data_IF_458392574072
#
_entry.id   IF_458392574072
#
_cell.length_a   1.000
_cell.length_b   1.000
_cell.length_c   1.000
_cell.angle_alpha   90.00
_cell.angle_beta   90.00
_cell.angle_gamma   90.00
#
_symmetry.space_group_name_H-M   'P 1'
#
loop_
_entity.id
_entity.type
_entity.pdbx_description
1 polymer ?
#
# COMPACT_ATOMS: atom_id res chain seq x y z
N UNK A 1 27.18 18.54 -15.77
CA UNK A 1 27.68 17.40 -15.84
C UNK A 1 25.80 16.55 -15.54
N UNK A 2 25.53 17.63 -14.75
CA UNK A 2 23.96 16.84 -14.88
C UNK A 2 22.78 16.88 -15.34
N UNK A 3 22.69 17.32 -16.56
CA UNK A 3 21.82 18.53 -17.55
C UNK A 3 20.45 17.64 -17.33
N UNK A 4 20.67 16.16 -17.58
CA UNK A 4 19.09 15.45 -17.37
C UNK A 4 18.58 15.49 -16.16
N UNK A 5 19.27 14.72 -15.19
CA UNK A 5 18.71 15.18 -13.77
C UNK A 5 18.36 15.85 -12.61
N UNK A 6 18.97 16.94 -13.11
CA UNK A 6 18.67 18.72 -12.86
C UNK A 6 17.52 18.84 -13.17
N UNK A 7 17.46 18.90 -14.45
CA UNK A 7 15.75 19.53 -15.25
C UNK A 7 14.98 18.42 -15.25
N UNK A 8 15.01 17.54 -14.71
CA UNK A 8 13.97 16.70 -14.25
C UNK A 8 13.54 17.16 -12.73
N UNK A 9 14.46 17.54 -11.37
CA UNK A 9 14.24 17.83 -10.64
C UNK A 9 13.62 19.05 -10.42
N UNK A 10 13.97 19.73 -11.55
CA UNK A 10 13.50 21.24 -11.64
C UNK A 10 11.98 21.49 -12.14
N UNK A 11 11.58 20.77 -13.19
CA UNK A 11 10.35 20.35 -13.29
C UNK A 11 9.37 20.09 -12.28
N UNK A 12 9.83 19.17 -11.30
CA UNK A 12 9.39 18.65 -10.36
C UNK A 12 8.96 19.56 -9.18
N UNK A 13 9.70 20.68 -8.85
CA UNK A 13 9.63 21.52 -8.25
C UNK A 13 8.48 22.87 -8.33
N UNK A 14 8.81 23.18 -10.23
CA UNK A 14 8.14 24.24 -10.62
C UNK A 14 6.38 23.44 -10.62
N UNK A 15 6.73 22.52 -10.36
CA UNK A 15 5.15 21.75 -10.15
C UNK A 15 4.41 21.75 -9.17
N UNK A 16 5.62 21.37 -8.03
CA UNK A 16 4.80 21.60 -6.94
C UNK A 16 5.20 23.15 -5.82
N UNK A 17 5.32 23.80 -7.39
CA UNK A 17 5.60 25.35 -6.50
C UNK A 17 4.31 26.27 -7.13
N UNK A 18 3.55 25.90 -8.19
CA UNK A 18 2.39 25.65 -8.86
C UNK A 18 1.03 25.25 -8.22
N UNK A 19 1.27 24.67 -6.96
CA UNK A 19 0.12 24.10 -5.68
C UNK A 19 -0.29 25.15 -5.16
N UNK A 20 0.12 26.16 -4.52
CA UNK A 20 -0.30 27.36 -3.73
C UNK A 20 0.04 28.46 -4.19
N UNK A 21 1.07 28.93 -5.43
CA UNK A 21 1.09 30.02 -5.92
C UNK A 21 0.42 31.16 -6.32
N UNK A 22 0.49 32.30 -6.22
CA UNK A 22 -0.60 33.29 -6.21
C UNK A 22 -2.23 33.20 -7.10
N UNK A 23 -3.05 33.46 -6.42
CA UNK A 23 -4.21 33.11 -7.53
C UNK A 23 -4.52 34.11 -8.64
N UNK A 24 -4.55 33.60 -9.80
CA UNK A 24 -4.50 34.30 -10.86
C UNK A 24 -5.67 34.25 -11.73
N UNK A 25 -6.74 35.74 -12.49
CA UNK A 25 -7.87 35.05 -13.06
C UNK A 25 -8.20 33.79 -13.77
N UNK A 26 -9.55 33.44 -13.67
CA UNK A 26 -9.91 32.46 -13.98
C UNK A 26 -9.34 31.06 -13.63
N UNK A 27 -8.45 31.01 -12.80
CA UNK A 27 -7.87 29.49 -12.31
C UNK A 27 -8.97 29.04 -10.84
N UNK A 28 -9.35 27.90 -11.08
CA UNK A 28 -10.10 27.24 -10.08
C UNK A 28 -9.02 26.42 -8.68
N UNK A 29 -9.57 27.09 -7.21
CA UNK A 29 -8.97 27.13 -6.29
C UNK A 29 -9.91 26.05 -5.52
N UNK A 30 -9.50 25.34 -4.70
CA UNK A 30 -10.20 24.36 -3.39
C UNK A 30 -10.42 25.05 -2.26
N UNK A 31 -11.13 25.08 -1.60
CA UNK A 31 -11.83 25.64 -0.27
C UNK A 31 -11.16 25.20 0.70
N UNK A 32 -10.93 25.98 1.28
CA UNK A 32 -10.21 25.66 3.01
C UNK A 32 -10.89 24.64 3.74
N UNK A 33 -10.46 23.37 4.32
CA UNK A 33 -10.63 22.51 4.65
C UNK A 33 -10.95 22.52 6.75
N UNK A 34 -11.28 22.07 7.29
CA UNK A 34 -11.26 22.63 8.76
C UNK A 34 -9.82 22.04 9.44
N UNK A 35 -9.14 21.44 8.64
CA UNK A 35 -7.66 21.18 8.96
C UNK A 35 -6.86 22.39 8.63
N UNK A 36 -6.81 23.20 7.74
CA UNK A 36 -6.34 24.21 7.39
C UNK A 36 -6.89 25.50 6.56
N UNK A 37 -7.76 26.75 7.59
CA UNK A 37 -8.10 27.69 7.75
C UNK A 37 -7.23 28.74 6.85
N UNK A 38 -6.28 28.62 6.60
CA UNK A 38 -5.09 29.91 6.23
C UNK A 38 -4.86 30.05 4.66
N UNK A 39 -4.76 28.89 4.27
CA UNK A 39 -4.28 29.08 2.79
C UNK A 39 -5.07 28.20 1.54
N UNK A 40 -5.48 28.77 0.45
CA UNK A 40 -6.28 27.56 -0.65
C UNK A 40 -5.09 26.86 -1.42
N UNK A 41 -5.88 25.97 -1.99
CA UNK A 41 -5.11 25.15 -2.71
C UNK A 41 -5.05 25.47 -4.49
N UNK A 42 -4.49 25.37 -5.16
CA UNK A 42 -4.80 25.28 -6.87
C UNK A 42 -5.10 24.05 -7.02
N UNK A 43 -6.84 23.57 -7.51
CA UNK A 43 -6.67 23.07 -8.36
C UNK A 43 -6.29 22.71 -9.87
N UNK A 44 -5.69 21.17 -10.31
CA UNK A 44 -5.38 21.11 -11.16
C UNK A 44 -4.82 19.81 -11.53
N UNK A 45 -4.74 19.68 -12.84
CA UNK A 45 -3.80 18.33 -13.62
C UNK A 45 -2.31 18.37 -13.69
N UNK A 46 -1.94 18.01 -12.82
CA UNK A 46 -0.16 17.87 -12.81
C UNK A 46 0.09 16.68 -12.81
N UNK A 47 1.76 16.37 -13.35
CA UNK A 47 1.96 15.41 -13.58
C UNK A 47 3.74 15.78 -13.16
N UNK A 48 4.41 15.26 -11.84
CA UNK A 48 5.59 14.96 -11.91
C UNK A 48 6.23 13.82 -12.33
N UNK A 49 7.42 13.80 -12.98
CA UNK A 49 7.83 12.14 -13.72
C UNK A 49 9.01 12.06 -14.23
N UNK A 50 9.73 11.05 -13.50
CA UNK A 50 10.85 11.13 -13.18
C UNK A 50 11.53 9.85 -13.95
N UNK A 51 12.20 9.85 -15.02
CA UNK A 51 12.61 8.99 -15.95
C UNK A 51 14.36 8.75 -15.49
N UNK A 52 14.42 7.51 -14.37
CA UNK A 52 15.56 7.09 -13.54
C UNK A 52 16.44 6.03 -14.96
N UNK A 53 15.65 5.29 -15.45
CA UNK A 53 16.53 4.24 -16.10
C UNK A 53 16.93 5.11 -17.70
N UNK A 54 16.29 6.09 -18.36
CA UNK A 54 16.96 6.78 -18.86
C UNK A 54 18.38 7.34 -18.65
N UNK A 55 18.71 7.97 -17.34
CA UNK A 55 19.74 8.29 -16.49
C UNK A 55 20.97 7.05 -16.87
N UNK A 56 22.34 7.96 -16.88
CA UNK A 56 23.85 7.41 -16.60
C UNK A 56 24.00 7.32 -15.23
N UNK A 57 24.84 6.21 -14.36
CA UNK A 57 25.30 6.60 -13.30
C UNK A 57 24.88 7.90 -12.78
N UNK A 58 26.21 8.27 -13.07
CA UNK A 58 26.13 9.84 -12.23
C UNK A 58 24.75 10.95 -12.22
N UNK A 59 23.97 11.03 -12.97
CA UNK A 59 22.87 11.35 -13.22
C UNK A 59 22.01 10.58 -12.19
N UNK A 60 22.28 9.40 -12.26
CA UNK A 60 21.29 8.59 -11.44
C UNK A 60 21.31 8.91 -9.87
N UNK A 61 22.57 9.02 -9.44
CA UNK A 61 22.92 9.11 -8.34
C UNK A 61 22.96 10.84 -7.93
N UNK A 62 23.04 11.32 -8.91
CA UNK A 62 22.73 13.24 -8.49
C UNK A 62 20.95 12.67 -8.06
N UNK A 63 20.23 12.23 -8.93
CA UNK A 63 18.51 12.61 -8.47
C UNK A 63 18.30 12.19 -7.71
N UNK A 64 19.02 10.72 -7.15
CA UNK A 64 18.69 9.98 -5.95
C UNK A 64 18.95 11.05 -4.28
N UNK A 65 20.27 11.83 -4.67
CA UNK A 65 20.50 12.55 -3.59
C UNK A 65 19.18 14.03 -3.53
N UNK A 66 19.08 14.22 -4.47
CA UNK A 66 17.66 14.86 -4.37
C UNK A 66 16.05 14.72 -4.73
N UNK A 67 15.76 13.88 -4.46
CA UNK A 67 14.64 12.84 -4.46
C UNK A 67 14.11 13.77 -3.09
N UNK A 68 14.69 13.29 -2.13
CA UNK A 68 14.16 13.96 -0.69
C UNK A 68 13.77 15.23 -0.71
N UNK A 69 14.58 16.26 -1.09
CA UNK A 69 13.67 17.45 -1.19
C UNK A 69 12.18 17.64 -2.16
N UNK A 70 12.31 16.59 -3.45
CA UNK A 70 10.77 16.76 -3.94
C UNK A 70 10.02 16.28 -2.95
N UNK A 71 10.47 15.05 -2.81
CA UNK A 71 9.20 13.97 -1.60
C UNK A 71 9.09 15.12 -0.55
N UNK A 72 9.65 16.00 0.11
CA UNK A 72 9.26 16.13 1.58
C UNK A 72 8.50 17.43 1.30
N UNK A 73 9.06 18.36 -0.06
CA UNK A 73 7.87 19.48 -0.48
C UNK A 73 6.73 18.96 -0.84
N UNK A 74 6.33 17.50 -1.61
CA UNK A 74 5.37 16.87 -1.82
C UNK A 74 4.21 16.95 -0.41
N UNK A 75 5.27 16.17 0.24
CA UNK A 75 4.79 15.86 1.98
C UNK A 75 4.08 17.27 2.66
N UNK A 76 4.92 18.15 2.32
CA UNK A 76 4.02 19.63 2.98
C UNK A 76 3.27 20.18 2.68
N UNK A 77 3.11 19.96 1.13
CA UNK A 77 1.96 20.45 0.14
C UNK A 77 0.71 19.32 0.24
N UNK A 78 0.51 18.16 0.47
CA UNK A 78 -0.75 17.49 0.92
C UNK A 78 -1.07 17.73 2.64
N UNK A 79 -0.46 18.12 3.33
CA UNK A 79 -0.25 18.33 4.90
C UNK A 79 -1.19 19.77 4.85
N UNK A 80 -0.95 20.38 3.87
CA UNK A 80 -0.86 21.88 3.81
C UNK A 80 -2.76 21.72 3.34
N UNK A 81 -3.41 20.92 3.08
CA UNK A 81 -4.77 20.55 2.93
C UNK A 81 -5.09 18.84 2.06
N UNK A 82 -6.38 18.73 3.21
CA UNK A 82 -6.57 17.27 3.35
C UNK A 82 -7.17 17.15 2.09
N UNK A 83 -7.55 17.50 1.21
CA UNK A 83 -8.35 17.36 0.28
C UNK A 83 -7.00 16.79 -1.30
N UNK A 84 -5.50 16.93 -0.89
CA UNK A 84 -4.46 16.88 -1.85
C UNK A 84 -4.66 15.43 -2.09
N UNK A 85 -4.69 14.58 -3.16
CA UNK A 85 -4.62 13.09 -3.77
C UNK A 85 -3.45 13.04 -4.62
N UNK A 86 -2.13 11.82 -4.46
CA UNK A 86 -1.38 11.97 -6.01
C UNK A 86 -1.86 10.72 -6.18
N UNK A 87 -1.39 10.19 -6.72
CA UNK A 87 -1.13 9.13 -7.60
C UNK A 87 0.26 8.56 -8.01
N UNK A 88 1.00 7.94 -6.93
CA UNK A 88 2.06 7.51 -7.44
C UNK A 88 2.35 6.23 -7.92
N UNK A 89 2.55 6.21 -9.44
CA UNK A 89 2.77 5.44 -10.17
C UNK A 89 4.29 4.89 -10.60
N UNK A 90 4.83 3.69 -10.38
CA UNK A 90 6.41 3.57 -10.12
C UNK A 90 6.41 2.14 -10.83
N UNK A 91 7.88 1.36 -11.44
CA UNK A 91 8.06 0.58 -12.23
C UNK A 91 9.54 -0.32 -11.20
N UNK A 92 8.61 -1.79 -11.00
CA UNK A 92 9.09 -2.56 -10.24
C UNK A 92 9.43 -3.77 -10.85
N UNK A 93 10.59 -4.33 -11.07
CA UNK A 93 10.13 -5.71 -11.94
C UNK A 93 9.79 -5.66 -13.65
N UNK A 94 9.78 -4.42 -14.17
CA UNK A 94 9.13 -4.88 -15.41
C UNK A 94 7.93 -3.95 -15.48
N UNK A 95 7.17 -3.99 -14.06
CA UNK A 95 5.68 -3.40 -14.16
C UNK A 95 5.36 -2.49 -13.63
N UNK A 96 4.28 -2.04 -13.83
CA UNK A 96 4.08 -0.63 -13.21
C UNK A 96 3.01 -0.95 -11.55
N UNK A 97 3.68 -0.43 -10.54
CA UNK A 97 2.77 -0.58 -9.41
C UNK A 97 2.45 1.16 -9.30
N UNK A 98 1.44 1.32 -8.45
CA UNK A 98 0.60 2.61 -8.17
C UNK A 98 -0.14 2.85 -6.91
N UNK A 99 0.06 3.42 -5.91
CA UNK A 99 -0.65 3.70 -4.51
C UNK A 99 -1.23 5.08 -4.62
N UNK A 100 -1.84 5.42 -3.35
CA UNK A 100 -2.49 6.37 -3.33
C UNK A 100 -1.53 7.41 -3.13
N UNK A 101 -0.96 8.88 -2.92
CA UNK A 101 -0.25 9.17 -1.32
C UNK A 101 -1.33 10.29 -0.92
N UNK A 102 -1.93 10.53 0.18
CA UNK A 102 -3.09 12.05 0.67
C UNK A 102 -2.08 11.83 2.38
N UNK A 103 -3.04 12.36 2.80
CA UNK A 103 -3.38 13.00 4.25
C UNK A 103 -3.14 11.46 5.11
N UNK A 104 -3.97 10.53 4.53
CA UNK A 104 -4.15 9.66 5.80
C UNK A 104 -3.16 8.39 6.15
N UNK A 105 -2.06 8.92 4.82
CA UNK A 105 -0.75 7.74 4.61
C UNK A 105 0.32 8.37 3.97
N UNK A 106 0.53 10.13 4.42
CA UNK A 106 1.82 10.50 4.12
C UNK A 106 2.77 10.17 4.58
N UNK A 107 2.68 10.34 6.07
CA UNK A 107 3.53 9.00 7.10
C UNK A 107 4.24 7.85 6.76
N UNK A 108 3.77 7.48 5.90
CA UNK A 108 4.40 5.69 5.21
C UNK A 108 5.51 6.43 4.23
N UNK A 109 5.27 7.17 3.38
CA UNK A 109 6.89 8.03 2.66
C UNK A 109 7.40 8.57 3.30
N UNK A 110 7.04 9.52 4.66
CA UNK A 110 7.88 9.89 5.57
C UNK A 110 8.92 8.82 6.22
N UNK A 111 8.37 7.60 6.56
CA UNK A 111 8.74 6.73 7.43
C UNK A 111 9.87 5.70 6.77
N UNK A 112 9.61 5.29 5.15
CA UNK A 112 10.49 5.27 3.89
C UNK A 112 11.51 6.28 4.09
N UNK A 113 11.32 7.66 4.23
CA UNK A 113 12.76 8.43 4.03
C UNK A 113 13.80 8.76 4.83
N UNK A 114 13.06 8.32 6.59
CA UNK A 114 13.56 8.28 7.26
C UNK A 114 14.72 6.97 7.38
N UNK A 115 13.74 6.21 7.10
CA UNK A 115 14.33 4.73 7.68
C UNK A 115 15.72 4.34 5.88
N UNK A 116 15.70 4.97 5.09
CA UNK A 116 16.66 4.90 4.43
C UNK A 116 17.71 6.05 4.07
N UNK A 117 17.61 6.55 5.26
CA UNK A 117 18.45 8.07 5.50
C UNK A 117 18.75 9.02 4.40
N UNK A 118 17.45 9.20 3.96
CA UNK A 118 17.41 10.36 3.10
C UNK A 118 17.05 11.73 3.94
N UNK A 119 16.45 11.44 5.03
CA UNK A 119 16.51 12.91 6.14
C UNK A 119 16.38 12.07 7.23
N UNK A 120 17.11 12.92 8.29
CA UNK A 120 17.27 13.06 10.22
C UNK A 120 15.69 12.90 10.62
N UNK A 121 16.34 11.60 11.97
CA UNK A 121 15.06 12.12 12.72
C UNK A 121 14.23 13.85 13.11
N UNK A 122 15.20 14.52 13.13
CA UNK A 122 14.73 15.86 13.55
C UNK A 122 14.44 16.51 12.07
N UNK A 123 14.71 16.04 11.14
CA UNK A 123 13.75 16.68 9.88
C UNK A 123 12.02 16.14 9.61
N UNK A 124 12.25 14.73 10.43
CA UNK A 124 11.08 14.09 10.08
C UNK A 124 9.83 14.48 11.10
N UNK A 125 10.26 14.71 12.64
CA UNK A 125 9.95 15.61 13.56
C UNK A 125 9.37 17.18 13.12
N UNK A 126 10.14 17.47 12.43
CA UNK A 126 10.06 19.26 12.05
C UNK A 126 8.90 18.93 11.02
N UNK A 127 8.75 17.83 10.29
CA UNK A 127 8.03 17.76 9.58
C UNK A 127 6.44 17.91 9.98
N UNK A 128 6.51 17.52 10.80
CA UNK A 128 5.56 17.39 12.04
C UNK A 128 3.65 16.38 11.15
N UNK A 129 4.63 15.61 10.50
CA UNK A 129 3.48 14.59 10.09
C UNK A 129 4.00 13.04 10.90
N UNK A 130 2.49 12.43 11.18
CA UNK A 130 2.71 11.36 12.15
C UNK A 130 3.34 10.31 11.21
N UNK A 131 4.49 9.67 11.82
CA UNK A 131 5.04 8.53 11.07
C UNK A 131 4.29 7.42 10.76
N UNK A 132 4.08 6.44 9.84
CA UNK A 132 3.56 5.15 10.01
C UNK A 132 4.37 4.07 9.86
N UNK A 133 4.05 2.63 10.39
CA UNK A 133 5.36 1.85 10.38
C UNK A 133 5.34 1.20 9.17
N UNK A 134 4.89 1.74 8.21
CA UNK A 134 5.38 0.83 6.93
C UNK A 134 5.24 1.20 5.30
N UNK A 135 6.35 0.92 4.69
CA UNK A 135 7.45 1.65 3.46
C UNK A 135 6.07 2.01 2.27
N UNK A 136 6.28 3.53 1.18
CA UNK A 136 4.93 3.49 1.09
C UNK A 136 5.40 2.97 -0.34
N UNK A 137 6.89 3.00 -0.96
CA UNK A 137 7.52 1.85 -2.10
C UNK A 137 7.35 0.61 -2.07
N UNK A 138 6.90 -0.23 -2.16
CA UNK A 138 7.40 -1.98 -2.38
C UNK A 138 9.00 -2.01 -2.30
N UNK A 139 9.62 -0.98 -2.63
CA UNK A 139 11.34 -1.58 -3.06
C UNK A 139 12.19 -0.12 -2.71
N UNK A 140 13.03 -0.26 -2.22
CA UNK A 140 13.90 0.95 -1.70
C UNK A 140 14.01 2.07 -3.16
N UNK A 141 13.93 2.97 -2.70
CA UNK A 141 13.71 4.46 -3.78
C UNK A 141 14.79 4.24 -4.35
N UNK A 142 16.03 3.97 -4.42
CA UNK A 142 16.82 3.49 -5.25
C UNK A 142 17.23 2.50 -6.45
N UNK A 143 16.05 1.84 -6.16
CA UNK A 143 15.85 0.54 -6.64
C UNK A 143 14.69 1.04 -7.70
N UNK A 144 14.04 1.98 -8.03
CA UNK A 144 13.28 2.10 -9.02
C UNK A 144 13.51 2.99 -10.16
N UNK A 145 13.17 2.35 -11.63
CA UNK A 145 13.49 2.74 -12.53
C UNK A 145 13.07 3.88 -13.64
N UNK A 146 11.43 4.14 -13.27
CA UNK A 146 10.82 5.30 -13.39
C UNK A 146 9.58 5.63 -12.14
N UNK A 147 9.23 6.69 -11.99
CA UNK A 147 8.32 7.49 -10.72
C UNK A 147 7.67 8.53 -11.58
N UNK A 148 6.13 7.93 -11.46
CA UNK A 148 5.18 9.53 -12.19
C UNK A 148 4.40 9.33 -10.72
N UNK A 149 3.96 10.89 -10.48
CA UNK A 149 3.15 11.25 -9.94
C UNK A 149 2.14 12.14 -10.29
N UNK A 150 1.34 11.75 -10.82
CA UNK A 150 -0.61 12.43 -11.12
C UNK A 150 -0.80 13.06 -9.48
N UNK A 151 -1.46 14.54 -9.79
CA UNK A 151 -2.51 15.42 -8.80
C UNK A 151 -3.74 15.26 -9.38
N UNK A 152 -4.10 14.28 -8.20
CA UNK A 152 -5.61 13.55 -8.25
C UNK A 152 -6.73 14.75 -7.80
N UNK A 153 -6.32 15.33 -7.07
CA UNK A 153 -6.75 16.68 -6.22
C UNK A 153 -8.37 17.04 -7.00
N UNK A 154 -8.58 17.42 -8.39
CA UNK A 154 -9.76 17.35 -9.01
C UNK A 154 -10.59 16.05 -9.34
N UNK A 155 -10.11 15.12 -8.85
CA UNK A 155 -10.23 14.02 -9.60
C UNK A 155 -10.74 12.89 -8.59
N UNK A 156 -11.83 13.06 -8.08
CA UNK A 156 -13.02 12.07 -7.12
C UNK A 156 -12.92 10.90 -7.65
N UNK A 157 -11.92 9.77 -7.49
CA UNK A 157 -12.71 8.16 -8.33
C UNK A 157 -12.23 8.19 -9.34
N UNK A 158 -10.37 8.38 -9.97
CA UNK A 158 -9.93 8.33 -10.79
C UNK A 158 -9.47 6.80 -10.89
N UNK A 159 -9.18 5.89 -11.38
CA UNK A 159 -8.69 4.65 -11.39
C UNK A 159 -7.68 4.41 -12.48
N UNK A 160 -6.59 3.29 -12.03
CA UNK A 160 -5.77 2.83 -12.83
C UNK A 160 -5.54 2.43 -14.35
N UNK A 161 -7.13 2.46 -14.96
CA UNK A 161 -7.32 2.62 -15.50
C UNK A 161 -7.76 3.69 -16.71
N UNK A 162 -7.62 4.39 -15.92
CA UNK A 162 -7.76 6.11 -16.74
C UNK A 162 -6.39 6.49 -17.49
N UNK A 163 -5.40 6.15 -16.27
CA UNK A 163 -4.45 6.91 -16.22
C UNK A 163 -3.15 6.38 -17.39
N UNK A 164 -3.62 4.64 -17.96
CA UNK A 164 -3.34 4.19 -18.65
C UNK A 164 -3.50 4.41 -19.99
N UNK A 165 -4.68 5.31 -20.06
CA UNK A 165 -5.28 5.28 -21.37
C UNK A 165 -5.15 6.77 -21.73
N UNK A 166 -3.86 7.46 -20.97
CA UNK A 166 -2.99 8.89 -21.67
C UNK A 166 -3.85 10.00 -20.49
N UNK A 167 -4.23 10.98 -21.11
CA UNK A 167 -4.84 12.09 -20.49
C UNK A 167 -5.70 11.56 -18.88
N UNK A 168 -6.11 12.04 -17.83
CA UNK A 168 -6.58 11.51 -16.80
C UNK A 168 -7.53 12.39 -17.18
N UNK A 169 -9.36 11.62 -17.28
CA UNK A 169 -10.51 11.96 -17.48
C UNK A 169 -11.27 12.46 -16.78
N UNK A 170 -12.02 13.60 -16.23
CA UNK A 170 -12.90 13.88 -15.23
C UNK A 170 -13.82 12.82 -15.71
N UNK A 171 -14.21 11.65 -14.13
CA UNK A 171 -15.14 11.07 -13.84
C UNK A 171 -16.41 12.02 -12.70
N UNK A 172 -17.61 11.89 -12.80
CA UNK A 172 -17.89 12.50 -12.07
C UNK A 172 -18.22 11.51 -10.84
N UNK A 173 -17.97 11.67 -9.56
CA UNK A 173 -18.25 10.51 -8.19
C UNK A 173 -19.64 9.78 -8.54
N UNK A 174 -20.60 10.46 -9.44
CA UNK A 174 -21.53 8.87 -9.46
C UNK A 174 -22.01 9.51 -10.79
N UNK A 175 -21.04 8.54 -11.61
CA UNK A 175 -21.34 8.10 -13.16
C UNK A 175 -22.83 7.42 -13.10
N UNK A 176 -23.86 8.32 -13.33
CA UNK A 176 -25.03 6.63 -14.12
C UNK A 176 -24.78 6.32 -15.08
N UNK A 177 -23.53 6.46 -15.99
CA UNK A 177 -23.37 6.03 -17.34
C UNK A 177 -23.11 4.30 -17.06
N UNK A 178 -22.69 4.34 -15.80
CA UNK A 178 -21.83 2.89 -15.29
C UNK A 178 -23.27 2.26 -14.47
N UNK A 179 -24.15 2.44 -14.10
CA UNK A 179 -25.15 2.09 -13.90
C UNK A 179 -26.25 0.74 -14.69
N UNK A 180 -26.48 -0.14 -14.23
CA UNK A 180 -27.35 -1.00 -14.99
C UNK A 180 -28.76 -0.53 -15.34
N UNK A 181 -29.79 -0.60 -16.76
CA UNK A 181 -31.22 -0.10 -16.55
C UNK A 181 -31.93 -0.27 -15.50
N UNK A 182 -31.72 -1.36 -14.49
CA UNK A 182 -32.48 -1.38 -13.52
C UNK A 182 -32.11 -0.40 -12.22
N UNK A 183 -30.65 -0.58 -11.77
CA UNK A 183 -30.14 0.49 -11.15
C UNK A 183 -30.76 1.76 -11.36
N UNK A 184 -30.68 2.46 -12.53
CA UNK A 184 -31.12 3.48 -13.31
C UNK A 184 -32.54 4.12 -12.54
N UNK A 185 -33.40 2.90 -12.89
CA UNK A 185 -34.72 3.05 -12.86
C UNK A 185 -34.93 3.55 -10.92
N UNK A 186 -33.85 2.47 -10.48
CA UNK A 186 -34.38 2.65 -8.76
C UNK A 186 -33.37 4.23 -8.24
N UNK A 187 -32.39 4.55 -8.98
CA UNK A 187 -31.89 5.66 -8.63
C UNK A 187 -32.65 6.87 -8.68
N UNK A 188 -33.28 6.69 -9.99
CA UNK A 188 -34.48 7.69 -10.63
C UNK A 188 -35.96 7.88 -9.50
N UNK A 189 -35.94 6.57 -8.90
CA UNK A 189 -37.38 6.15 -8.36
C UNK A 189 -36.68 7.45 -6.57
N UNK A 190 -35.31 6.92 -5.96
CA UNK A 190 -34.82 7.43 -4.80
C UNK A 190 -34.84 8.97 -4.99
N UNK A 191 -34.39 9.59 -6.52
CA UNK A 191 -34.39 11.11 -6.20
C UNK A 191 -35.04 11.06 -6.41
N UNK A 192 -36.88 10.93 -6.88
CA UNK A 192 -38.07 11.42 -6.61
C UNK A 192 -38.59 11.37 -5.25
N UNK A 193 -37.92 10.12 -4.00
CA UNK A 193 -38.43 10.89 -2.85
C UNK A 193 -38.00 11.97 -1.93
N UNK A 194 -36.46 12.80 -3.11
CA UNK A 194 -35.98 13.70 -1.88
C UNK A 194 -35.51 13.86 -0.74
N UNK A 195 -34.97 12.28 -0.32
CA UNK A 195 -34.16 11.95 0.77
C UNK A 195 -33.12 12.08 0.26
N UNK A 196 -31.67 12.57 0.86
CA UNK A 196 -30.31 12.80 0.59
C UNK A 196 -29.70 11.30 1.43
N UNK A 197 -29.89 10.65 2.27
CA UNK A 197 -29.08 9.51 2.87
C UNK A 197 -29.63 8.44 2.06
N UNK A 198 -30.77 7.82 1.55
CA UNK A 198 -31.30 6.77 0.65
C UNK A 198 -30.16 6.80 -0.92
N UNK A 199 -30.17 7.70 -1.41
CA UNK A 199 -28.93 8.15 -3.16
C UNK A 199 -27.74 8.10 -2.11
N UNK A 200 -27.43 8.12 -1.05
CA UNK A 200 -26.06 8.08 -0.63
C UNK A 200 -26.00 6.85 -0.46
N UNK A 201 -26.47 5.91 0.19
CA UNK A 201 -27.19 4.44 0.60
C UNK A 201 -27.21 4.07 -0.55
N UNK A 202 -27.29 4.19 -1.44
CA UNK A 202 -27.31 3.37 -3.18
C UNK A 202 -26.54 3.78 -4.07
N UNK A 203 -25.33 4.76 -3.62
CA UNK A 203 -24.21 5.20 -4.48
C UNK A 203 -23.05 4.28 -3.67
N UNK A 204 -23.01 4.27 -2.56
CA UNK A 204 -22.48 3.26 -1.32
C UNK A 204 -22.61 1.89 -2.13
N UNK A 205 -23.85 1.36 -1.97
CA UNK A 205 -23.96 -0.11 -3.12
C UNK A 205 -23.62 -0.34 -4.01
N UNK A 206 -23.90 0.41 -4.65
CA UNK A 206 -23.66 0.57 -6.33
C UNK A 206 -22.46 0.98 -7.18
N UNK A 207 -22.12 2.52 -6.97
CA UNK A 207 -21.28 3.32 -7.12
C UNK A 207 -19.61 3.28 -7.12
N UNK A 208 -19.22 2.72 -5.56
CA UNK A 208 -18.19 2.39 -5.24
C UNK A 208 -17.77 0.92 -6.29
N UNK A 209 -16.08 1.26 -6.83
CA UNK A 209 -15.88 -0.03 -7.21
C UNK A 209 -15.84 -0.90 -5.77
N UNK A 210 -16.43 -2.01 -5.36
CA UNK A 210 -15.57 -2.83 -3.85
C UNK A 210 -14.50 -3.22 -4.41
N UNK A 211 -13.79 -2.15 -3.41
CA UNK A 211 -11.96 -2.51 -3.75
C UNK A 211 -12.00 -4.10 -3.08
N UNK A 212 -12.13 -4.58 -3.34
CA UNK A 212 -11.79 -6.02 -2.58
C UNK A 212 -10.37 -5.81 -2.07
N UNK A 213 -10.42 -5.81 -0.82
CA UNK A 213 -8.93 -5.02 0.09
C UNK A 213 -7.90 -6.43 -0.56
N UNK A 214 -6.94 -5.93 -1.25
CA UNK A 214 -6.29 -6.98 -1.98
C UNK A 214 -5.66 -7.51 -0.72
N UNK A 215 -5.33 -8.80 -0.19
CA UNK A 215 -4.97 -9.76 0.65
C UNK A 215 -3.67 -9.33 0.89
N UNK A 216 -3.44 -8.59 1.73
CA UNK A 216 -1.76 -9.07 2.21
C UNK A 216 -1.45 -9.43 3.91
N UNK A 217 -0.34 -9.57 3.62
CA UNK A 217 0.29 -10.47 5.07
C UNK A 217 0.68 -9.12 6.31
N UNK A 218 -0.29 -8.30 7.06
CA UNK A 218 -0.16 -7.33 8.13
C UNK A 218 -0.03 -8.57 9.47
N UNK A 219 0.29 -7.55 10.56
CA UNK A 219 -0.11 -8.63 12.23
C UNK A 219 -1.07 -8.93 12.51
N UNK A 220 -0.66 -9.90 13.18
CA UNK A 220 -1.86 -10.96 13.70
C UNK A 220 -2.49 -10.09 14.95
N UNK A 221 -3.57 -9.90 14.84
CA UNK A 221 -4.61 -9.23 15.68
C UNK A 221 -4.99 -10.06 17.02
N UNK A 222 -4.48 -10.92 17.73
CA UNK A 222 -4.89 -12.17 18.43
C UNK A 222 -4.01 -12.13 19.36
N UNK A 223 -4.37 -11.94 20.75
CA UNK A 223 -3.43 -13.27 21.68
C UNK A 223 -3.86 -14.48 21.79
N UNK A 224 -3.05 -15.29 21.94
CA UNK A 224 -3.39 -16.88 22.32
C UNK A 224 -3.46 -17.27 23.57
N UNK A 225 -4.79 -17.62 24.01
CA UNK A 225 -5.19 -17.79 25.38
C UNK A 225 -4.97 -19.60 25.83
N UNK A 226 -4.77 -20.05 25.06
CA UNK A 226 -4.16 -21.57 25.72
C UNK A 226 -2.58 -21.53 25.87
N UNK A 227 -2.13 -22.27 26.69
CA UNK A 227 -0.55 -22.69 27.45
C UNK A 227 0.53 -22.82 26.38
N UNK A 228 -0.18 -23.03 25.04
CA UNK A 228 0.71 -23.27 24.09
C UNK A 228 1.61 -22.74 23.48
N UNK A 229 2.27 -22.78 23.15
CA UNK A 229 3.46 -21.82 22.16
C UNK A 229 3.57 -22.29 20.53
N UNK A 230 2.56 -21.09 19.99
CA UNK A 230 2.39 -20.70 18.75
C UNK A 230 3.40 -19.55 18.12
N UNK A 231 4.32 -18.90 18.78
CA UNK A 231 5.22 -18.23 17.94
C UNK A 231 5.89 -18.65 16.92
N UNK A 232 6.01 -20.22 16.24
CA UNK A 232 6.44 -20.46 14.75
C UNK A 232 5.83 -19.58 14.29
N UNK A 233 4.25 -19.40 13.87
CA UNK A 233 2.98 -18.93 13.61
C UNK A 233 2.64 -17.14 13.93
N UNK A 234 3.98 -16.61 14.40
CA UNK A 234 3.58 -15.35 15.00
C UNK A 234 2.48 -14.99 15.95
N UNK A 235 1.99 -16.16 16.28
CA UNK A 235 0.71 -15.93 17.40
C UNK A 235 1.36 -16.15 18.66
N UNK A 236 1.24 -14.80 19.57
CA UNK A 236 1.70 -15.16 21.06
C UNK A 236 0.65 -14.96 22.04
N UNK A 237 1.27 -15.51 23.15
CA UNK A 237 0.12 -15.54 24.28
C UNK A 237 0.50 -14.29 25.05
N UNK A 238 1.34 -13.36 24.84
CA UNK A 238 1.47 -12.12 25.30
C UNK A 238 2.01 -10.96 24.68
N UNK A 239 1.87 -9.46 25.06
CA UNK A 239 2.57 -8.83 24.47
C UNK A 239 3.75 -8.47 25.37
N UNK A 240 5.03 -8.36 24.98
CA UNK A 240 6.23 -7.77 25.44
C UNK A 240 7.29 -7.14 24.56
N UNK A 241 8.17 -6.76 25.16
CA UNK A 241 9.44 -5.77 24.09
C UNK A 241 10.30 -6.88 23.08
N UNK A 242 10.08 -8.41 23.51
CA UNK A 242 10.45 -9.35 22.95
C UNK A 242 9.69 -9.66 21.68
N UNK A 243 8.62 -10.19 22.11
CA UNK A 243 7.23 -10.62 21.19
C UNK A 243 7.20 -9.40 20.35
N UNK A 244 7.00 -8.35 20.61
CA UNK A 244 7.03 -6.77 19.41
C UNK A 244 7.99 -7.07 18.75
N UNK A 245 9.61 -6.90 19.57
CA UNK A 245 10.77 -7.35 18.51
C UNK A 245 10.16 -8.50 17.24
N UNK A 246 10.06 -9.57 17.95
CA UNK A 246 9.91 -10.46 16.52
C UNK A 246 8.47 -10.13 15.53
N UNK A 247 7.60 -9.88 15.94
CA UNK A 247 6.49 -9.32 15.37
C UNK A 247 7.13 -8.23 14.06
N UNK A 248 7.82 -7.21 14.75
CA UNK A 248 8.43 -6.01 13.90
C UNK A 248 9.43 -6.66 12.85
N UNK A 249 10.05 -6.91 13.17
CA UNK A 249 11.47 -7.52 12.40
C UNK A 249 11.79 -8.23 10.87
N UNK A 250 10.59 -8.97 10.85
CA UNK A 250 10.39 -9.79 9.59
C UNK A 250 8.51 -10.23 9.43
N UNK A 251 8.40 -9.47 8.29
CA UNK A 251 7.34 -9.36 8.02
C UNK A 251 6.80 -11.35 7.71
N UNK A 252 5.06 -11.45 8.13
CA UNK A 252 4.55 -13.00 8.90
C UNK A 252 5.16 -13.88 7.43
N UNK A 253 5.11 -13.51 6.24
CA UNK A 253 5.78 -14.05 4.73
C UNK A 253 7.01 -14.36 5.15
N UNK A 254 7.95 -13.72 5.22
CA UNK A 254 9.32 -13.65 5.58
C UNK A 254 9.74 -14.66 6.69
N UNK A 255 8.81 -14.67 7.96
CA UNK A 255 8.92 -15.08 9.08
C UNK A 255 8.49 -16.23 9.11
N UNK A 256 7.34 -17.02 7.96
CA UNK A 256 6.25 -18.27 7.82
C UNK A 256 7.64 -18.84 6.94
N UNK A 257 9.05 -18.51 5.80
CA UNK A 257 9.74 -18.40 5.20
C UNK A 257 11.07 -19.27 6.56
N UNK A 258 11.42 -18.41 7.09
CA UNK A 258 12.33 -18.68 8.47
C UNK A 258 12.05 -19.87 8.91
N UNK A 259 10.84 -19.52 9.16
CA UNK A 259 10.56 -20.97 10.11
C UNK A 259 9.92 -22.52 9.23
N UNK A 260 10.11 -22.23 8.03
CA UNK A 260 9.92 -23.57 6.63
C UNK A 260 11.80 -23.75 7.03
N UNK A 261 12.57 -23.54 6.96
CA UNK A 261 13.89 -23.38 7.05
C UNK A 261 14.82 -22.55 5.96
N UNK A 262 13.95 -21.87 5.12
CA UNK A 262 14.50 -21.64 4.00
C UNK A 262 16.13 -20.85 4.65
N UNK A 263 17.14 -20.84 3.87
CA UNK A 263 18.89 -20.53 3.96
C UNK A 263 18.35 -19.12 4.31
N UNK A 264 19.73 -18.16 4.83
CA UNK A 264 19.60 -16.68 5.16
C UNK A 264 20.35 -16.41 4.22
N UNK A 265 20.61 -16.79 3.29
CA UNK A 265 21.38 -15.88 1.64
C UNK A 265 19.97 -16.08 0.70
N UNK A 266 19.02 -16.96 1.05
CA UNK A 266 17.72 -16.92 0.41
C UNK A 266 16.21 -15.80 0.94
N UNK A 267 16.33 -16.14 2.33
CA UNK A 267 15.87 -15.02 3.47
C UNK A 267 16.31 -14.00 3.28
N UNK A 268 17.55 -13.37 3.03
CA UNK A 268 18.27 -11.82 2.84
C UNK A 268 17.50 -11.04 1.96
N UNK A 269 17.67 -11.91 0.64
CA UNK A 269 16.95 -11.72 -0.73
C UNK A 269 15.74 -11.44 -0.66
N UNK A 270 14.84 -12.27 0.31
CA UNK A 270 13.20 -12.03 0.16
C UNK A 270 13.21 -10.74 1.36
N UNK A 271 14.06 -10.24 2.10
CA UNK A 271 14.22 -9.12 2.99
C UNK A 271 14.63 -7.70 2.23
N UNK A 272 14.94 -7.98 1.30
CA UNK A 272 15.83 -7.00 0.46
C UNK A 272 14.38 -6.46 -0.58
N UNK A 273 13.34 -7.54 -1.28
CA UNK A 273 12.44 -7.44 -1.68
C UNK A 273 10.69 -7.39 -0.96
N UNK A 274 11.06 -7.38 0.24
CA UNK A 274 9.83 -7.63 0.92
C UNK A 274 9.94 -6.05 2.29
N UNK A 275 9.97 -5.64 2.08
CA UNK A 275 10.42 -4.44 2.89
C UNK A 275 9.27 -4.16 3.82
N UNK A 276 8.31 -3.78 2.97
CA UNK A 276 7.18 -3.79 3.58
C UNK A 276 6.23 -4.43 5.05
N UNK A 277 5.70 -4.19 5.92
CA UNK A 277 4.87 -5.14 7.37
C UNK A 277 3.60 -5.39 6.41
N UNK A 278 3.26 -5.19 5.39
CA UNK A 278 2.47 -5.98 4.95
C UNK A 278 2.41 -6.41 3.08
N UNK A 279 2.75 -7.68 3.21
CA UNK A 279 2.84 -8.82 1.87
C UNK A 279 1.92 -9.07 0.93
N UNK A 280 1.73 -8.05 -0.08
CA UNK A 280 0.43 -8.33 -0.94
C UNK A 280 0.64 -10.09 -1.36
N UNK A 281 -0.61 -10.93 -1.57
CA UNK A 281 -0.94 -12.28 -2.45
C UNK A 281 -0.19 -12.08 -3.55
N UNK A 282 -0.84 -11.00 -4.40
CA UNK A 282 -0.84 -10.60 -5.68
C UNK A 282 0.66 -10.58 -5.96
N UNK A 283 1.93 -10.67 -4.87
CA UNK A 283 2.98 -11.13 -5.45
C UNK A 283 4.05 -11.86 -5.00
N UNK A 284 3.51 -12.90 -4.79
CA UNK A 284 3.85 -14.36 -4.15
C UNK A 284 4.65 -14.99 -5.51
N UNK A 285 4.29 -14.45 -6.59
CA UNK A 285 4.43 -14.96 -7.67
C UNK A 285 6.01 -14.94 -7.84
N UNK A 286 6.36 -13.38 -7.79
CA UNK A 286 7.61 -12.77 -8.30
C UNK A 286 8.73 -13.01 -6.88
N UNK A 287 8.08 -13.44 -5.84
CA UNK A 287 9.47 -14.32 -4.93
C UNK A 287 9.71 -15.46 -5.42
N UNK A 288 8.56 -16.38 -5.59
CA UNK A 288 8.53 -17.68 -6.12
C UNK A 288 9.50 -17.66 -7.08
N UNK A 289 9.67 -16.90 -8.36
CA UNK A 289 10.22 -16.28 -9.91
C UNK A 289 11.95 -16.04 -9.06
N UNK A 290 12.10 -15.25 -8.06
CA UNK A 290 13.61 -14.88 -7.68
C UNK A 290 13.89 -16.06 -7.33
N UNK A 291 13.05 -16.71 -6.09
CA UNK A 291 13.74 -17.85 -4.97
C UNK A 291 14.02 -19.14 -5.98
N UNK A 292 13.83 -19.25 -6.61
CA UNK A 292 13.00 -21.03 -6.70
C UNK A 292 11.97 -21.66 -5.95
N UNK A 293 11.42 -20.87 -4.76
CA UNK A 293 10.70 -21.79 -4.13
C UNK A 293 9.32 -21.35 -4.76
N UNK A 294 8.29 -22.30 -4.80
CA UNK A 294 6.54 -22.93 -4.85
C UNK A 294 6.09 -22.67 -3.61
N UNK A 295 5.29 -22.08 -3.44
CA UNK A 295 4.16 -21.82 -2.65
C UNK A 295 2.75 -22.22 -3.08
N UNK A 296 2.06 -22.50 -1.93
CA UNK A 296 0.86 -22.87 -1.71
C UNK A 296 0.37 -21.95 -0.46
N UNK A 297 -0.70 -21.55 -1.15
CA UNK A 297 -0.99 -20.67 -0.23
C UNK A 297 -3.31 -21.24 -0.58
N UNK A 298 -2.89 -21.58 1.17
CA UNK A 298 -4.50 -21.56 1.20
C UNK A 298 -4.71 -20.22 1.69
N UNK A 299 -6.30 -19.71 1.37
CA UNK A 299 -6.81 -18.41 1.59
C UNK A 299 -8.20 -18.99 2.77
N UNK A 300 -7.94 -18.76 4.17
CA UNK A 300 -8.93 -19.03 5.13
C UNK A 300 -9.86 -18.13 5.11
N UNK A 301 -11.18 -17.76 5.42
CA UNK A 301 -12.39 -17.62 5.83
C UNK A 301 -13.01 -17.71 7.11
N UNK A 302 -12.67 -17.03 8.18
CA UNK A 302 -13.45 -17.32 8.93
C UNK A 302 -15.13 -16.33 8.90
N UNK A 303 -16.05 -17.25 9.72
CA UNK A 303 -16.94 -16.58 9.58
C UNK A 303 -17.75 -16.57 8.35
N UNK A 304 -17.53 -17.07 7.22
CA UNK A 304 -17.87 -16.86 5.85
C UNK A 304 -18.03 -18.10 5.30
N UNK A 305 -19.42 -18.47 4.28
CA UNK A 305 -19.81 -19.87 3.89
C UNK A 305 -18.76 -19.78 2.83
N UNK A 306 -18.06 -19.15 2.57
CA UNK A 306 -16.92 -19.76 1.19
C UNK A 306 -15.99 -20.66 1.58
N UNK A 307 -16.06 -21.26 1.00
CA UNK A 307 -14.53 -22.42 1.07
C UNK A 307 -13.39 -21.75 1.06
N UNK A 308 -12.53 -22.68 1.56
CA UNK A 308 -10.68 -22.38 1.04
C UNK A 308 -10.50 -22.22 -0.08
N UNK A 309 -9.78 -21.41 -0.55
CA UNK A 309 -9.04 -20.91 -1.92
C UNK A 309 -7.63 -21.55 -1.89
N UNK A 310 -7.23 -22.07 -2.86
CA UNK A 310 -5.80 -22.74 -2.32
C UNK A 310 -5.09 -21.74 -4.07
N UNK A 311 -4.31 -20.97 -3.89
CA UNK A 311 -3.77 -20.60 -4.88
C UNK A 311 -2.54 -21.19 -4.78
N UNK A 312 -1.75 -21.33 -6.11
CA UNK A 312 -0.62 -22.36 -6.23
C UNK A 312 0.49 -20.95 -7.14
N UNK A 313 1.16 -20.90 -6.69
CA UNK A 313 2.85 -19.98 -7.39
C UNK A 313 4.16 -20.89 -7.61
N UNK A 314 4.51 -20.79 -8.86
CA UNK A 314 5.06 -22.32 -9.22
C UNK A 314 6.33 -21.18 -9.91
N UNK A 315 7.77 -21.20 -9.25
CA UNK A 315 8.69 -20.67 -10.20
C UNK A 315 8.83 -21.01 -11.74
N UNK A 316 8.52 -19.39 -12.45
CA UNK A 316 8.54 -19.64 -13.60
C UNK A 316 10.16 -19.89 -14.65
N UNK A 317 10.96 -19.14 -14.30
CA UNK A 317 12.34 -18.92 -15.34
C UNK A 317 12.96 -19.62 -14.36
N UNK A 318 12.98 -20.50 -13.50
CA UNK A 318 13.88 -21.45 -12.84
C UNK A 318 12.81 -22.78 -12.22
N UNK A 319 13.72 -24.03 -11.82
CA UNK A 319 13.11 -25.36 -10.98
C UNK A 319 12.82 -24.48 -9.69
N UNK A 320 11.63 -25.69 -9.33
CA UNK A 320 11.88 -25.84 -8.41
C UNK A 320 12.48 -26.54 -7.14
N UNK A 321 13.49 -25.56 -6.14
CA UNK A 321 14.19 -26.25 -5.49
C UNK A 321 13.38 -26.55 -4.16
N UNK A 322 11.91 -26.06 -3.58
CA UNK A 322 10.99 -26.59 -2.61
C UNK A 322 9.73 -25.61 -2.62
N UNK A 323 8.93 -26.69 -2.04
CA UNK A 323 7.58 -26.21 -2.04
C UNK A 323 7.21 -25.82 -0.47
N UNK A 324 6.30 -25.02 -0.74
CA UNK A 324 5.89 -24.27 1.04
C UNK A 324 4.66 -23.79 0.83
N UNK A 325 4.10 -24.65 2.05
CA UNK A 325 2.38 -24.87 2.40
C UNK A 325 2.30 -23.20 3.32
N UNK A 326 1.24 -22.35 3.26
CA UNK A 326 1.20 -21.19 3.64
C UNK A 326 -0.39 -21.38 3.69
N UNK A 327 -0.73 -20.75 4.99
CA UNK A 327 -2.15 -19.82 5.20
C UNK A 327 -2.30 -18.75 5.33
N UNK A 328 -3.35 -18.09 4.60
CA UNK A 328 -3.61 -16.32 4.52
C UNK A 328 -4.93 -16.49 4.86
N UNK A 329 -4.99 -15.87 6.48
CA UNK A 329 -6.14 -15.97 7.20
C UNK A 329 -5.77 -14.15 8.26
N UNK A 330 -6.99 -13.45 8.17
CA UNK A 330 -7.22 -12.47 8.75
C UNK A 330 -5.81 -11.47 7.76
N UNK A 331 -5.54 -11.38 6.62
CA UNK A 331 -4.46 -10.69 6.72
C UNK A 331 -3.14 -10.39 6.95
N UNK A 332 -2.41 -12.34 7.53
CA UNK A 332 -1.67 -13.00 7.66
C UNK A 332 -1.23 -13.81 7.47
N UNK A 333 -0.24 -14.26 7.02
CA UNK A 333 0.49 -15.68 6.90
C UNK A 333 1.09 -16.32 7.77
N UNK A 334 0.90 -17.84 7.49
CA UNK A 334 1.33 -18.20 8.55
C UNK A 334 1.57 -19.71 7.50
N UNK A 335 2.88 -20.61 8.61
CA UNK A 335 2.40 -21.93 7.84
C UNK A 335 1.22 -22.83 8.16
N UNK A 336 0.99 -23.66 6.59
CA UNK A 336 -0.16 -24.30 6.93
C UNK A 336 0.23 -26.15 7.12
N UNK A 337 0.46 -25.98 8.63
CA UNK A 337 0.78 -27.60 9.16
C UNK A 337 0.02 -28.08 10.12
N UNK A 338 -0.39 -29.31 10.33
CA UNK A 338 -0.93 -29.92 11.14
C UNK A 338 -0.52 -29.88 12.62
N UNK A 339 -1.11 -29.27 13.67
CA UNK A 339 -0.45 -28.88 15.50
C UNK A 339 -1.30 -30.06 15.97
N UNK A 340 -0.23 -30.53 16.65
CA UNK A 340 -0.16 -32.09 17.73
C UNK A 340 -1.21 -31.51 18.67
N UNK A 341 -2.45 -31.36 18.29
CA UNK A 341 -3.94 -30.83 18.79
C UNK A 341 -5.19 -31.02 18.92
N UNK A 342 -6.24 -31.60 18.95
CA UNK A 342 -7.41 -31.30 18.92
C UNK A 342 -8.36 -30.31 18.74
N UNK A 343 -9.33 -29.98 17.90
CA UNK A 343 -10.38 -28.96 17.90
C UNK A 343 -10.87 -29.30 19.27
N UNK A 344 -11.30 -30.80 19.43
CA UNK A 344 -11.70 -30.83 20.84
C UNK A 344 -11.17 -30.53 22.33
N UNK A 345 -9.98 -30.18 22.34
CA UNK A 345 -8.72 -29.51 23.61
C UNK A 345 -9.61 -28.23 23.39
N UNK A 346 -9.20 -27.73 22.40
CA UNK A 346 -9.05 -26.36 22.06
C UNK A 346 -10.49 -25.56 22.62
N UNK A 347 -11.59 -26.30 22.40
CA UNK A 347 -13.10 -25.51 22.74
C UNK A 347 -12.95 -26.14 24.30
N UNK A 348 -12.67 -27.10 24.61
CA UNK A 348 -12.89 -27.41 25.98
C UNK A 348 -12.15 -27.33 26.72
N UNK A 349 -10.78 -26.57 26.57
CA UNK A 349 -9.72 -26.03 27.30
C UNK A 349 -10.12 -25.57 28.51
N UNK A 350 -10.87 -24.66 28.68
CA UNK A 350 -11.48 -24.15 30.56
C UNK A 350 -11.85 -25.18 31.37
N UNK A 351 -12.81 -26.05 30.46
CA UNK A 351 -13.42 -27.30 31.66
C UNK A 351 -12.43 -28.59 31.76
N UNK A 352 -11.49 -28.69 30.66
CA UNK A 352 -10.06 -30.19 31.04
C UNK A 352 -9.78 -29.37 32.04
N UNK A 353 -9.06 -28.14 32.29
CA UNK A 353 -8.31 -27.90 33.51
C UNK A 353 -8.78 -27.33 34.82
N UNK A 354 -10.18 -27.39 34.42
CA UNK A 354 -10.76 -27.24 36.05
C UNK A 354 -11.12 -28.78 36.86
N UNK A 355 -10.36 -29.75 36.22
CA UNK A 355 -9.74 -30.82 36.80
C UNK A 355 -8.35 -31.12 37.08
#
# INVERSE_FOLDING_TARGET
MFKSAIEQVRKANDVLRSIDDKPKEGERWLKKDEENRKRNVKSGNRLIDFNIEALDEPNRDYLHKHFVKVFMRLLEKIKINSQQRWMVCYKLGGKYECSTLNLNNIGTLLHQLLKENFISEIEANAAGIVEMHYDFFLTNIKNLTEIKMYDLTEYEGLTMSDVKKGKPKKRPYRDESTLTNDQKAILEALKQTGNPALIESFWKDNGEKKFYKKRSGQFWKYLCTLPINLERYQIFNELNKRTATLMTEDNCFVYACIQAGVNEETIDHMREAIRVGDFPQSKVQEISDATGIAFNVTIGYFNDSRHNEIKRYIPKECKTIRTIDLLLVEDHYMLNERLPMTTYFIINYKEILKA
#
